data_IF_725119591804
#
_entry.id   IF_725119591804
#
_cell.length_a   1.000
_cell.length_b   1.000
_cell.length_c   1.000
_cell.angle_alpha   90.00
_cell.angle_beta   90.00
_cell.angle_gamma   90.00
#
_symmetry.space_group_name_H-M   'P 1'
#
loop_
_entity.id
_entity.type
_entity.pdbx_description
1 polymer ?
#
# COMPACT_ATOMS: atom_id res chain seq x y z
N UNK A 1 6.50 -6.81 -12.37
CA UNK A 1 5.65 -6.44 -11.65
C UNK A 1 4.43 -5.82 -12.35
N UNK A 2 3.63 -6.41 -12.35
CA UNK A 2 2.13 -5.99 -12.95
C UNK A 2 1.21 -4.83 -11.59
N UNK A 3 1.26 -3.65 -12.02
CA UNK A 3 0.49 -3.01 -10.89
C UNK A 3 -1.01 -2.92 -10.57
N UNK A 4 -1.71 -3.46 -12.03
CA UNK A 4 -3.17 -3.93 -11.85
C UNK A 4 -3.57 -5.06 -10.87
N UNK A 5 -2.59 -5.87 -10.97
CA UNK A 5 -2.12 -7.26 -10.35
C UNK A 5 -2.39 -6.93 -8.74
N UNK A 6 -1.94 -5.70 -8.10
CA UNK A 6 -1.56 -5.34 -6.65
C UNK A 6 -2.94 -4.64 -6.39
N UNK A 7 -3.38 -3.62 -7.67
CA UNK A 7 -4.69 -3.14 -7.52
C UNK A 7 -5.71 -3.78 -7.00
N UNK A 8 -5.68 -4.67 -8.03
CA UNK A 8 -6.91 -5.87 -7.67
C UNK A 8 -6.55 -6.86 -6.69
N UNK A 9 -5.33 -7.18 -6.00
CA UNK A 9 -5.34 -8.09 -4.97
C UNK A 9 -5.80 -7.48 -3.76
N UNK A 10 -5.39 -6.11 -3.38
CA UNK A 10 -5.84 -5.12 -2.32
C UNK A 10 -6.95 -4.69 -2.38
N UNK A 11 -7.83 -4.47 -3.61
CA UNK A 11 -9.45 -4.99 -3.20
C UNK A 11 -9.87 -5.95 -3.35
N UNK A 12 -9.40 -6.99 -3.94
CA UNK A 12 -10.48 -8.14 -3.92
C UNK A 12 -9.93 -8.70 -2.59
N UNK A 13 -9.11 -9.06 -1.85
CA UNK A 13 -8.67 -9.70 -0.82
C UNK A 13 -8.69 -8.88 0.77
N UNK A 14 -8.88 -7.63 0.47
CA UNK A 14 -8.70 -6.63 1.92
C UNK A 14 -10.05 -5.78 1.83
N UNK A 15 -10.29 -5.05 0.49
CA UNK A 15 -11.02 -4.33 0.71
C UNK A 15 -10.61 -2.80 0.13
N UNK A 16 -9.24 -2.87 0.23
CA UNK A 16 -8.28 -1.74 0.07
C UNK A 16 -8.48 -1.42 -0.92
N UNK A 17 -9.04 0.11 -1.18
CA UNK A 17 -9.49 0.85 -2.46
C UNK A 17 -7.68 1.76 -2.93
N UNK A 18 -6.99 0.82 -4.02
CA UNK A 18 -6.34 2.43 -4.07
C UNK A 18 -6.25 2.52 -5.91
N UNK A 19 -5.51 3.92 -6.49
CA UNK A 19 -5.63 3.88 -7.92
C UNK A 19 -4.45 3.26 -8.53
N UNK A 20 -5.07 3.11 -9.68
CA UNK A 20 -3.45 3.23 -10.40
C UNK A 20 -3.33 4.33 -11.26
N UNK A 21 -2.27 4.49 -11.87
CA UNK A 21 -1.47 5.51 -13.09
C UNK A 21 -2.34 5.66 -14.04
N UNK A 22 -2.53 6.74 -14.67
CA UNK A 22 -3.44 7.47 -15.62
C UNK A 22 -2.87 7.92 -16.28
N UNK A 23 -3.14 7.83 -18.04
CA UNK A 23 -2.11 8.07 -19.13
C UNK A 23 -1.10 7.51 -19.01
N UNK A 24 0.57 8.10 -19.57
CA UNK A 24 1.55 7.36 -19.84
C UNK A 24 1.73 6.97 -18.48
N UNK A 25 1.40 7.40 -17.21
CA UNK A 25 1.59 6.46 -16.12
C UNK A 25 1.16 5.06 -15.87
N UNK A 26 -0.43 4.61 -16.64
CA UNK A 26 -0.59 3.78 -16.79
C UNK A 26 -0.46 2.58 -16.31
N UNK A 27 -0.33 1.79 -15.36
CA UNK A 27 0.95 0.23 -15.18
C UNK A 27 2.06 0.52 -14.87
N UNK A 28 2.77 1.86 -14.12
CA UNK A 28 3.86 2.24 -13.50
C UNK A 28 3.85 2.11 -12.07
N UNK A 29 2.63 3.06 -11.97
CA UNK A 29 2.72 3.52 -10.50
C UNK A 29 0.94 2.87 -9.92
N UNK A 30 1.32 3.17 -8.57
CA UNK A 30 -0.05 2.70 -7.68
C UNK A 30 0.22 4.58 -7.31
N UNK A 31 -1.29 4.67 -6.84
CA UNK A 31 -1.17 5.52 -5.71
C UNK A 31 -2.36 5.63 -4.57
N UNK A 32 -2.16 5.90 -3.47
CA UNK A 32 -2.78 6.35 -2.12
C UNK A 32 -3.13 7.44 -1.90
N UNK A 33 -4.35 7.27 -1.03
CA UNK A 33 -5.35 8.76 -0.78
C UNK A 33 -4.63 8.58 0.79
N UNK A 34 -4.38 9.49 1.03
CA UNK A 34 -4.06 9.68 2.48
C UNK A 34 -4.19 11.04 3.06
N UNK A 35 -5.81 11.83 2.37
CA UNK A 35 -6.56 12.75 2.70
C UNK A 35 -7.93 13.26 2.69
N UNK A 36 -8.64 13.49 3.93
CA UNK A 36 -9.93 13.34 4.41
C UNK A 36 -9.82 12.75 5.14
N UNK A 37 -11.08 11.98 5.77
CA UNK A 37 -11.62 11.04 6.76
C UNK A 37 -10.16 9.66 6.57
N UNK A 38 -9.19 9.82 6.92
CA UNK A 38 -8.17 8.41 7.61
C UNK A 38 -7.41 8.57 8.94
N UNK A 39 -7.33 8.07 9.28
CA UNK A 39 -6.63 8.08 10.90
C UNK A 39 -5.02 7.55 10.69
N UNK A 40 -4.25 6.84 11.80
CA UNK A 40 -3.10 6.17 12.04
C UNK A 40 -3.95 4.86 11.50
N UNK A 41 -4.84 4.14 11.60
CA UNK A 41 -5.25 2.80 11.72
C UNK A 41 -5.18 2.48 10.30
N UNK A 42 -6.12 3.29 9.61
CA UNK A 42 -5.81 2.73 8.15
C UNK A 42 -4.89 3.40 7.20
N UNK A 43 -3.78 3.96 8.25
CA UNK A 43 -2.26 3.86 6.85
C UNK A 43 -1.57 2.91 6.97
N UNK A 44 -1.62 2.42 8.46
CA UNK A 44 -1.36 1.05 8.74
C UNK A 44 -1.56 -0.43 8.37
N UNK A 45 -3.07 -0.01 8.12
CA UNK A 45 -3.86 -1.27 7.74
C UNK A 45 -3.21 -1.58 6.13
N UNK A 46 -3.82 0.14 5.51
CA UNK A 46 -3.07 -0.22 3.91
C UNK A 46 -1.84 -0.26 3.79
N UNK A 47 -0.45 -0.03 4.62
CA UNK A 47 0.73 -0.98 4.27
C UNK A 47 0.68 -2.39 4.53
N UNK A 48 0.36 -2.73 5.91
CA UNK A 48 -0.07 -4.35 5.79
C UNK A 48 -0.06 -4.85 4.78
N UNK A 49 -1.39 -4.90 4.51
CA UNK A 49 -2.35 -5.28 3.30
C UNK A 49 -1.04 -5.67 1.95
N UNK A 50 -0.91 -3.86 1.69
CA UNK A 50 0.15 -3.92 0.68
C UNK A 50 1.33 -4.92 0.76
N UNK A 51 1.91 -4.96 1.95
CA UNK A 51 3.64 -5.86 1.79
C UNK A 51 2.69 -7.00 1.13
N UNK A 52 1.49 -8.05 2.22
CA UNK A 52 0.85 -9.12 1.80
C UNK A 52 0.70 -8.92 0.32
N UNK A 53 0.07 -8.41 -0.55
CA UNK A 53 -0.27 -8.74 -2.06
C UNK A 53 1.63 -8.70 -2.71
N UNK A 54 2.25 -7.30 -2.20
CA UNK A 54 3.60 -7.29 -2.69
C UNK A 54 4.25 -8.82 -3.02
N UNK A 55 4.31 -9.38 -2.06
CA UNK A 55 4.94 -10.63 -1.61
C UNK A 55 4.04 -11.38 -2.58
N UNK A 56 2.88 -11.76 -2.92
CA UNK A 56 1.98 -12.74 -3.43
C UNK A 56 2.42 -12.73 -5.37
N UNK A 57 2.17 -11.17 -5.16
CA UNK A 57 2.67 -11.20 -6.89
C UNK A 57 4.64 -11.01 -7.07
N UNK A 58 5.07 -11.30 -6.26
CA UNK A 58 6.27 -12.19 -6.35
C UNK A 58 7.16 -10.99 -6.41
N UNK A 59 7.05 -9.81 -5.99
CA UNK A 59 8.38 -8.96 -5.33
C UNK A 59 9.00 -9.38 -4.23
N UNK A 60 9.80 -8.87 -3.77
CA UNK A 60 10.90 -9.34 -3.15
C UNK A 60 11.26 -8.53 -2.19
N UNK A 61 10.91 -8.23 -1.10
CA UNK A 61 11.20 -7.92 0.19
C UNK A 61 11.30 -8.07 2.00
N UNK A 62 12.02 -7.47 2.63
CA UNK A 62 11.82 -8.68 4.06
C UNK A 62 10.50 -7.57 4.62
N UNK A 63 9.25 -8.66 5.33
CA UNK A 63 8.09 -8.70 5.52
C UNK A 63 8.26 -7.20 6.50
N UNK A 64 7.49 -6.26 7.34
CA UNK A 64 7.36 -5.44 8.44
C UNK A 64 8.26 -4.52 8.09
N UNK A 65 8.84 -4.03 7.06
CA UNK A 65 10.18 -3.25 7.06
C UNK A 65 9.03 -1.73 6.42
N UNK A 66 8.16 -1.89 6.06
CA UNK A 66 7.40 -0.43 5.86
C UNK A 66 6.54 -0.02 6.61
N UNK A 67 6.23 -1.13 7.34
CA UNK A 67 5.34 -1.03 9.19
C UNK A 67 6.02 -0.40 9.94
N UNK A 68 7.49 -0.67 10.04
CA UNK A 68 8.44 -0.40 11.25
C UNK A 68 8.70 1.07 11.22
N UNK A 69 9.03 1.19 9.49
CA UNK A 69 9.21 2.60 9.04
C UNK A 69 8.45 3.80 9.46
N UNK A 70 7.11 3.26 9.56
CA UNK A 70 5.55 4.29 9.62
C UNK A 70 5.45 4.25 11.21
N UNK A 71 5.96 3.24 11.57
CA UNK A 71 5.41 3.12 13.30
C UNK A 71 6.46 4.13 13.88
N UNK A 72 7.96 4.18 13.37
CA UNK A 72 9.24 4.84 14.38
C UNK A 72 9.22 6.12 13.70
N UNK A 73 8.27 6.79 12.60
CA UNK A 73 7.84 7.86 12.28
C UNK A 73 6.83 8.74 12.64
N UNK A 74 5.76 7.58 13.50
CA UNK A 74 4.50 8.07 14.10
C UNK A 74 5.66 8.41 15.24
N UNK A 75 6.08 7.63 16.24
CA UNK A 75 6.36 7.42 17.40
C UNK A 75 7.63 8.94 17.23
N UNK A 76 8.22 9.23 16.63
CA UNK A 76 8.65 10.70 16.46
C UNK A 76 8.56 11.89 16.37
N UNK A 77 7.09 12.43 16.24
CA UNK A 77 5.72 13.23 16.34
C UNK A 77 5.17 13.20 17.37
N UNK A 78 5.25 12.23 18.18
CA UNK A 78 4.25 12.01 18.58
C UNK A 78 4.84 11.69 20.43
#
# INVERSE_FOLDING_TARGET
LETSAIVKGLKSEFGSTVAGGQGELKGKILRIAHLGYYDLTDILGLLATLEIVLRRVGHRFEPGRGMAAAEDEYLRHT
#
